data_IF_208155785318
#
_entry.id   IF_208155785318
#
_cell.length_a   1.000
_cell.length_b   1.000
_cell.length_c   1.000
_cell.angle_alpha   90.00
_cell.angle_beta   90.00
_cell.angle_gamma   90.00
#
_symmetry.space_group_name_H-M   'P 1'
#
loop_
_entity.id
_entity.type
_entity.pdbx_description
1 polymer ?
#
# COMPACT_ATOMS: atom_id res chain seq x y z
N UNK A 1 -10.69 -10.53 -7.38
CA UNK A 1 -9.42 -10.28 -7.64
C UNK A 1 -9.09 -8.67 -7.41
N UNK A 2 -8.67 -8.29 -6.95
CA UNK A 2 -8.35 -6.68 -6.68
C UNK A 2 -7.15 -5.95 -7.52
N UNK A 3 -7.45 -4.64 -8.05
CA UNK A 3 -5.95 -3.64 -8.59
C UNK A 3 -6.06 -2.58 -7.90
N UNK A 4 -4.78 -1.95 -7.32
CA UNK A 4 -4.46 -1.22 -6.85
C UNK A 4 -3.18 -0.48 -7.94
N UNK A 5 -3.68 0.99 -8.23
CA UNK A 5 -2.62 1.88 -9.28
C UNK A 5 -2.05 2.83 -8.22
N UNK A 6 -0.76 2.85 -8.64
CA UNK A 6 -0.10 4.39 -7.75
C UNK A 6 0.43 4.73 -8.83
N UNK A 7 1.01 5.88 -8.97
CA UNK A 7 1.58 6.74 -10.17
C UNK A 7 2.99 7.35 -8.62
N UNK A 8 4.24 7.11 -8.78
CA UNK A 8 4.87 8.18 -8.01
C UNK A 8 5.22 9.55 -8.53
N UNK A 9 4.82 10.80 -7.84
CA UNK A 9 4.81 11.78 -8.72
C UNK A 9 6.38 13.16 -8.70
N UNK A 10 7.59 12.35 -8.22
CA UNK A 10 8.48 13.37 -7.18
C UNK A 10 9.58 13.38 -9.03
N UNK A 11 9.44 12.28 -10.24
CA UNK A 11 10.35 12.69 -11.18
C UNK A 11 9.85 13.61 -11.93
N UNK A 12 10.36 14.88 -12.06
CA UNK A 12 9.66 16.00 -12.89
C UNK A 12 11.08 16.80 -13.41
N UNK A 13 11.63 16.43 -14.04
CA UNK A 13 12.71 17.14 -15.12
C UNK A 13 14.50 16.68 -14.37
N UNK A 14 14.47 15.17 -14.29
CA UNK A 14 15.94 14.40 -14.77
C UNK A 14 16.03 14.03 -16.31
N UNK A 15 17.44 13.86 -16.79
CA UNK A 15 17.70 13.56 -17.78
C UNK A 15 17.59 11.24 -17.74
N UNK A 16 17.32 10.94 -18.70
CA UNK A 16 17.36 9.83 -18.65
C UNK A 16 17.88 8.72 -18.44
N UNK A 17 19.52 9.66 -18.46
CA UNK A 17 20.92 8.41 -17.78
C UNK A 17 20.65 8.65 -16.11
N UNK A 18 20.31 9.77 -15.81
CA UNK A 18 20.33 9.96 -14.55
C UNK A 18 19.19 8.96 -13.16
N UNK A 19 17.96 8.70 -14.02
CA UNK A 19 16.90 7.97 -13.92
C UNK A 19 17.17 6.64 -13.58
N UNK A 20 18.27 6.02 -13.86
CA UNK A 20 18.42 4.65 -13.14
C UNK A 20 18.90 4.51 -11.89
N UNK A 21 19.22 5.61 -11.17
CA UNK A 21 20.02 5.76 -9.95
C UNK A 21 18.95 6.81 -8.84
N UNK A 22 17.83 7.37 -9.50
CA UNK A 22 16.78 7.80 -8.83
C UNK A 22 15.74 7.30 -8.78
N UNK A 23 15.25 6.69 -9.78
CA UNK A 23 14.37 5.96 -9.94
C UNK A 23 14.57 4.36 -9.37
N UNK A 24 15.61 4.20 -9.15
CA UNK A 24 15.88 3.53 -8.09
C UNK A 24 16.08 3.42 -6.13
N UNK A 25 15.92 4.84 -6.23
CA UNK A 25 15.75 5.74 -4.72
C UNK A 25 14.32 5.47 -4.61
N UNK A 26 13.55 5.95 -5.48
CA UNK A 26 12.29 6.30 -5.75
C UNK A 26 11.24 4.71 -5.71
N UNK A 27 11.69 3.58 -6.05
CA UNK A 27 11.55 2.16 -6.08
C UNK A 27 11.66 2.12 -4.90
N UNK A 28 12.79 2.03 -4.36
CA UNK A 28 13.54 1.64 -2.83
C UNK A 28 12.84 2.37 -1.72
N UNK A 29 11.93 3.20 -2.41
CA UNK A 29 11.02 3.80 -1.11
C UNK A 29 9.53 2.63 -1.28
N UNK A 30 9.35 2.40 -1.61
CA UNK A 30 8.02 1.77 -1.39
C UNK A 30 8.22 -0.38 -1.23
N UNK A 31 9.30 -0.15 -1.74
CA UNK A 31 10.24 -1.50 -2.12
C UNK A 31 10.75 -2.29 -2.05
N UNK A 32 11.07 -3.29 -1.35
CA UNK A 32 11.90 -4.56 -0.66
C UNK A 32 13.05 -4.51 -1.90
N UNK A 33 14.05 -4.79 -1.05
CA UNK A 33 15.49 -5.29 -1.88
C UNK A 33 15.26 -6.65 -3.14
N UNK A 34 14.12 -7.94 -2.92
CA UNK A 34 13.75 -8.33 -3.33
C UNK A 34 12.24 -8.00 -4.44
N UNK A 35 11.77 -6.84 -4.46
CA UNK A 35 11.45 -6.00 -5.27
C UNK A 35 9.79 -6.29 -4.99
N UNK A 36 9.49 -6.85 -3.79
CA UNK A 36 7.91 -7.36 -3.15
C UNK A 36 7.83 -5.35 -2.18
N UNK A 37 6.66 -5.38 -2.07
CA UNK A 37 6.19 -4.19 -1.56
C UNK A 37 6.67 -4.33 0.06
N UNK A 38 7.63 -2.94 0.75
CA UNK A 38 7.48 -3.49 1.89
C UNK A 38 6.70 -3.74 3.10
N UNK A 39 6.95 -4.20 3.67
CA UNK A 39 5.43 -4.57 4.60
C UNK A 39 5.47 -3.00 5.81
N UNK A 40 6.39 -2.38 5.92
CA UNK A 40 6.64 -1.40 6.50
C UNK A 40 5.96 -0.16 6.08
N UNK A 41 5.41 -0.50 4.56
CA UNK A 41 5.48 1.24 3.87
C UNK A 41 3.90 0.98 3.99
N UNK A 42 3.07 2.45 4.33
CA UNK A 42 1.91 2.82 3.59
C UNK A 42 1.03 2.31 2.93
N UNK A 43 1.82 2.06 1.60
CA UNK A 43 0.84 1.18 0.78
C UNK A 43 0.36 -0.22 1.04
N UNK A 44 1.57 -0.81 1.16
CA UNK A 44 1.27 -2.61 1.88
C UNK A 44 -0.01 -2.25 2.95
N UNK A 45 -0.40 -1.56 3.93
CA UNK A 45 -1.15 -1.33 4.81
C UNK A 45 -2.52 -1.13 4.38
N UNK A 46 -2.23 0.04 3.23
CA UNK A 46 -3.37 0.21 2.17
C UNK A 46 -4.00 -1.16 1.39
N UNK A 47 -3.23 -1.93 0.84
CA UNK A 47 -3.92 -2.93 0.11
C UNK A 47 -3.97 -3.85 0.82
N UNK A 48 -3.62 -4.26 2.72
CA UNK A 48 -3.93 -5.36 3.27
C UNK A 48 -5.51 -4.72 3.98
N UNK A 49 -5.75 -3.66 4.24
CA UNK A 49 -7.16 -3.44 4.34
C UNK A 49 -7.80 -3.61 3.52
N UNK A 50 -7.56 -3.17 2.00
CA UNK A 50 -8.94 -3.71 0.60
C UNK A 50 -8.93 -5.19 0.89
N UNK A 51 -7.64 -6.19 0.97
CA UNK A 51 -7.74 -7.63 0.89
C UNK A 51 -8.68 -8.05 2.30
N UNK A 52 -8.58 -7.67 3.52
CA UNK A 52 -9.74 -7.74 4.67
C UNK A 52 -10.91 -7.36 4.38
N UNK A 53 -11.05 -6.19 4.12
CA UNK A 53 -12.21 -5.39 4.25
C UNK A 53 -12.88 -5.88 2.89
N UNK A 54 -12.61 -6.75 1.99
CA UNK A 54 -13.26 -7.03 0.31
C UNK A 54 -14.55 -8.06 1.34
N UNK A 55 -15.59 -7.90 0.58
CA UNK A 55 -16.56 -8.61 0.57
C UNK A 55 -16.60 -10.37 -0.15
N UNK A 56 -15.75 -10.04 -0.81
CA UNK A 56 -15.57 -11.28 -1.57
C UNK A 56 -14.38 -11.87 -1.05
N UNK A 57 -14.34 -12.92 -0.77
CA UNK A 57 -12.87 -13.76 -0.31
C UNK A 57 -11.92 -13.79 -1.36
N UNK A 58 -11.23 -12.69 -1.00
CA UNK A 58 -9.85 -12.74 -1.73
C UNK A 58 -8.56 -12.59 -1.26
N UNK A 59 -7.81 -13.31 -2.00
CA UNK A 59 -6.76 -13.91 -1.11
C UNK A 59 -4.83 -13.21 -1.81
N UNK A 60 -5.78 -12.34 -2.86
CA UNK A 60 -4.40 -11.29 -3.10
C UNK A 60 -4.95 -10.09 -4.16
N UNK A 61 -4.01 -9.05 -4.19
CA UNK A 61 -4.03 -7.79 -4.65
C UNK A 61 -2.66 -7.56 -6.19
N UNK A 62 -3.32 -7.35 -7.32
CA UNK A 62 -2.20 -6.82 -8.33
C UNK A 62 -2.03 -5.65 -8.15
N UNK A 63 -0.81 -5.09 -7.92
CA UNK A 63 -0.33 -4.26 -7.16
C UNK A 63 0.63 -3.57 -8.22
N UNK A 64 -0.18 -2.90 -9.36
CA UNK A 64 0.99 -1.81 -10.18
C UNK A 64 1.45 -0.74 -9.84
N UNK A 65 2.99 -0.44 -9.76
CA UNK A 65 3.46 0.54 -9.38
C UNK A 65 3.76 1.31 -11.11
N UNK A 66 3.56 2.35 -11.51
CA UNK A 66 3.88 2.99 -12.62
C UNK A 66 5.07 3.56 -12.29
N UNK A 67 6.06 3.89 -12.94
CA UNK A 67 7.64 4.41 -13.02
C UNK A 67 7.92 5.28 -14.31
N UNK A 68 7.54 6.07 -15.00
CA UNK A 68 7.61 6.83 -16.55
C UNK A 68 7.07 5.98 -17.92
N UNK A 69 8.25 5.23 -18.44
CA UNK A 69 8.31 4.35 -19.05
C UNK A 69 8.03 3.16 -18.82
N UNK A 70 7.29 3.08 -17.93
CA UNK A 70 7.07 1.52 -17.54
C UNK A 70 6.04 1.33 -16.45
N UNK A 71 6.02 0.00 -16.09
CA UNK A 71 5.40 -0.11 -14.44
C UNK A 71 6.17 -1.46 -13.97
N UNK A 72 5.71 -1.66 -12.84
CA UNK A 72 5.97 -2.89 -12.13
C UNK A 72 5.14 -3.44 -11.96
N UNK A 73 4.43 -4.87 -12.32
CA UNK A 73 3.04 -5.58 -11.37
C UNK A 73 3.65 -6.04 -9.90
N UNK A 74 3.10 -6.03 -9.10
CA UNK A 74 3.87 -6.79 -7.73
C UNK A 74 2.06 -8.11 -7.27
N UNK A 75 2.51 -8.68 -6.85
CA UNK A 75 1.61 -9.63 -6.51
C UNK A 75 1.45 -9.10 -4.70
N UNK A 76 0.95 -9.16 -4.17
CA UNK A 76 0.34 -9.05 -2.18
C UNK A 76 -0.27 -10.02 -2.36
N UNK A 77 0.08 -10.83 -1.57
CA UNK A 77 -0.70 -11.68 -0.62
C UNK A 77 -1.56 -11.21 0.66
N UNK A 78 -2.90 -12.05 0.79
CA UNK A 78 -3.49 -10.94 2.12
C UNK A 78 -2.62 -11.98 3.32
N UNK A 79 -2.66 -10.96 4.26
CA UNK A 79 -1.74 -11.23 5.33
C UNK A 79 -2.42 -11.23 6.62
N UNK A 80 -2.92 -12.65 7.37
CA UNK A 80 -3.48 -12.25 8.48
C UNK A 80 -3.26 -11.97 9.94
N UNK A 81 -1.61 -12.46 9.60
CA UNK A 81 -0.88 -11.98 10.90
C UNK A 81 -0.46 -10.79 11.12
N UNK A 82 -0.74 -9.55 9.51
CA UNK A 82 -0.45 -8.36 9.98
C UNK A 82 -1.76 -7.52 10.92
N UNK A 83 -3.28 -8.08 10.12
CA UNK A 83 -3.89 -8.15 11.03
C UNK A 83 -4.32 -7.74 12.34
N UNK A 84 -3.92 -9.31 12.50
CA UNK A 84 -4.03 -10.05 13.71
C UNK A 84 -3.26 -9.07 14.90
N UNK A 85 -2.04 -8.72 15.03
CA UNK A 85 -1.11 -7.62 15.20
C UNK A 85 -1.73 -6.48 15.25
N UNK A 86 -2.66 -6.03 14.70
CA UNK A 86 -3.20 -4.68 14.72
C UNK A 86 -4.34 -4.25 15.09
N UNK A 87 -5.32 -5.89 15.17
CA UNK A 87 -6.85 -5.47 15.11
C UNK A 87 -7.37 -5.00 16.45
N UNK A 88 -6.81 -5.03 17.89
CA UNK A 88 -6.95 -4.79 18.82
C UNK A 88 -6.76 -2.77 19.02
N UNK A 89 -5.52 -2.67 18.37
CA UNK A 89 -5.64 -0.94 18.23
C UNK A 89 -6.61 -0.64 16.72
N UNK A 90 -6.85 -1.10 16.32
CA UNK A 90 -7.93 -0.92 14.66
C UNK A 90 -9.55 -0.71 15.87
N UNK A 91 -9.51 -2.11 16.94
CA UNK A 91 -10.82 -1.56 17.31
C UNK A 91 -10.94 -0.76 18.86
N UNK A 92 -9.88 -0.33 19.69
CA UNK A 92 -9.66 1.19 20.37
C UNK A 92 -9.87 2.08 19.69
N UNK A 93 -8.98 2.11 18.41
CA UNK A 93 -9.61 3.74 17.72
C UNK A 93 -10.54 3.99 17.32
N UNK A 94 -11.34 2.72 16.73
CA UNK A 94 -12.69 2.44 15.97
C UNK A 94 -13.54 2.97 17.39
N UNK A 95 -13.65 2.65 18.83
CA UNK A 95 -14.73 3.25 19.71
C UNK A 95 -14.15 4.24 20.36
N UNK A 96 -12.87 4.66 20.69
CA UNK A 96 -12.87 5.66 21.31
C UNK A 96 -12.80 6.97 20.43
N UNK A 97 -12.45 7.08 19.17
CA UNK A 97 -12.21 8.41 18.14
C UNK A 97 -13.50 8.38 17.15
N UNK A 98 -13.48 7.47 16.34
CA UNK A 98 -14.22 7.05 15.29
C UNK A 98 -15.92 6.88 15.58
N UNK A 99 -16.03 6.06 16.54
CA UNK A 99 -17.69 6.32 16.91
C UNK A 99 -18.24 7.46 17.71
N UNK A 100 -16.99 7.66 18.75
CA UNK A 100 -17.46 9.32 19.44
C UNK A 100 -17.78 10.34 18.79
N UNK A 101 -16.43 10.38 17.72
CA UNK A 101 -16.92 11.70 16.71
C UNK A 101 -18.19 11.80 15.63
N UNK A 102 -19.30 10.06 15.28
CA UNK A 102 -19.91 9.75 14.97
C UNK A 102 -21.66 10.54 15.44
N UNK A 103 -21.06 9.71 16.78
CA UNK A 103 -22.57 10.32 17.66
C UNK A 103 -22.13 11.74 18.17
N UNK A 104 -21.12 12.80 18.14
CA UNK A 104 -21.05 13.89 18.75
C UNK A 104 -21.16 14.78 17.29
N UNK A 105 -21.18 14.57 15.99
CA UNK A 105 -21.43 15.16 14.97
C UNK A 105 -22.67 15.06 14.47
N UNK A 106 -23.62 14.43 15.11
CA UNK A 106 -24.96 14.40 14.44
C UNK A 106 -25.96 15.23 16.18
#
# INVERSE_FOLDING_TARGET
MLVGVKRLYRLRHVDPEDLVDEGKKDVAFCLAPEGTLKTSHKYYYQVQTQLHLNPYRIDGCYFFLFIENGGRLIIVSKDDELLNKNIEKLTKFSKDVILQRILLDD
#
